data_IF_261684794870
#
_entry.id   IF_261684794870
#
_cell.length_a   1.000
_cell.length_b   1.000
_cell.length_c   1.000
_cell.angle_alpha   90.00
_cell.angle_beta   90.00
_cell.angle_gamma   90.00
#
_symmetry.space_group_name_H-M   'P 1'
#
loop_
_entity.id
_entity.type
_entity.pdbx_description
1 polymer ?
#
# COMPACT_ATOMS: atom_id res chain seq x y z
N UNK A 1 -17.90 5.47 12.20
CA UNK A 1 -16.45 5.12 12.26
C UNK A 1 -16.17 4.70 11.15
N UNK A 2 -14.88 4.73 10.67
CA UNK A 2 -13.98 4.18 9.36
C UNK A 2 -12.82 2.94 9.93
N UNK A 3 -12.51 2.43 9.07
CA UNK A 3 -11.60 1.33 8.98
C UNK A 3 -10.78 1.52 7.63
N UNK A 4 -9.63 1.26 7.48
CA UNK A 4 -8.55 1.06 6.35
C UNK A 4 -8.31 -0.08 5.64
N UNK A 5 -8.20 -0.02 4.51
CA UNK A 5 -7.63 -1.47 3.30
C UNK A 5 -5.82 -0.88 3.64
N UNK A 6 -4.87 -2.59 3.85
CA UNK A 6 -3.72 -2.15 4.18
C UNK A 6 -3.22 -2.11 2.99
N UNK A 7 -1.71 -1.07 2.76
CA UNK A 7 -0.93 -1.31 2.01
C UNK A 7 0.23 -2.24 2.09
N UNK A 8 0.63 -3.13 0.67
CA UNK A 8 1.44 -4.61 0.78
C UNK A 8 2.70 -3.95 1.41
N UNK A 9 3.48 -4.53 2.36
CA UNK A 9 4.65 -4.04 2.58
C UNK A 9 5.76 -4.85 1.47
N UNK A 10 5.48 -6.17 1.08
CA UNK A 10 6.05 -6.79 0.15
C UNK A 10 6.41 -6.38 -0.91
N UNK A 11 5.79 -5.14 -1.34
CA UNK A 11 6.41 -4.29 -2.76
C UNK A 11 8.01 -4.01 -2.48
N UNK A 12 8.29 -3.81 -1.54
CA UNK A 12 9.62 -3.04 -0.97
C UNK A 12 10.77 -4.19 -1.51
N UNK A 13 10.16 -5.97 -1.22
CA UNK A 13 11.06 -6.74 -1.55
C UNK A 13 11.74 -6.81 -2.96
N UNK A 14 10.89 -5.97 -4.11
CA UNK A 14 11.63 -5.71 -5.42
C UNK A 14 12.92 -5.50 -5.17
N UNK A 15 13.62 -4.97 -4.28
CA UNK A 15 15.41 -4.69 -4.06
C UNK A 15 15.88 -6.31 -4.03
N UNK A 16 15.42 -7.39 -3.54
CA UNK A 16 16.24 -8.56 -2.77
C UNK A 16 16.23 -9.65 -3.84
N UNK A 17 16.48 -9.07 -5.27
CA UNK A 17 16.85 -9.73 -6.43
C UNK A 17 15.43 -10.54 -7.21
N UNK A 18 16.04 -11.34 -8.12
CA UNK A 18 15.15 -11.85 -8.60
C UNK A 18 13.74 -12.52 -7.96
N UNK A 19 14.12 -13.34 -6.82
CA UNK A 19 12.88 -14.26 -5.91
C UNK A 19 11.81 -13.10 -5.40
N UNK A 20 12.67 -11.70 -4.99
CA UNK A 20 11.98 -10.54 -4.43
C UNK A 20 11.24 -9.98 -5.23
N UNK A 21 11.43 -9.82 -6.17
CA UNK A 21 10.79 -9.31 -7.61
C UNK A 21 9.41 -10.11 -7.73
N UNK A 22 9.51 -11.35 -7.78
CA UNK A 22 8.76 -12.67 -7.95
C UNK A 22 7.57 -12.03 -6.72
N UNK A 23 8.45 -12.00 -5.56
CA UNK A 23 7.54 -11.95 -3.91
C UNK A 23 6.53 -10.64 -4.10
N UNK A 24 6.93 -9.55 -4.43
CA UNK A 24 6.69 -8.25 -4.97
C UNK A 24 5.19 -8.31 -5.89
N UNK A 25 5.60 -9.00 -6.61
CA UNK A 25 4.97 -9.19 -7.76
C UNK A 25 3.46 -10.02 -7.29
N UNK A 26 3.71 -11.33 -6.61
CA UNK A 26 2.32 -12.12 -6.08
C UNK A 26 2.04 -11.49 -4.88
N UNK A 27 2.33 -10.94 -4.05
CA UNK A 27 2.04 -10.21 -2.77
C UNK A 27 0.89 -9.10 -3.07
N UNK A 28 0.62 -8.67 -4.39
CA UNK A 28 -0.43 -7.71 -4.70
C UNK A 28 -1.40 -8.26 -4.53
N UNK A 29 -2.01 -9.81 -5.56
CA UNK A 29 -2.88 -10.49 -5.20
C UNK A 29 -3.54 -11.20 -4.02
N UNK A 30 -2.48 -11.20 -3.07
CA UNK A 30 -2.49 -11.76 -1.31
C UNK A 30 -3.30 -10.79 -0.88
N UNK A 31 -2.71 -9.71 -1.07
CA UNK A 31 -3.05 -8.06 -0.25
C UNK A 31 -4.46 -7.68 -0.32
N UNK A 32 -4.50 -8.04 -1.85
CA UNK A 32 -6.16 -7.29 -2.34
C UNK A 32 -7.27 -8.24 -1.93
N UNK A 33 -6.60 -9.86 -2.56
CA UNK A 33 -7.88 -10.81 -2.73
C UNK A 33 -8.25 -11.34 -1.37
N UNK A 34 -7.33 -11.85 -0.21
CA UNK A 34 -7.11 -12.23 0.54
C UNK A 34 -6.83 -11.49 2.11
N UNK A 35 -5.90 -10.95 2.39
CA UNK A 35 -5.82 -10.09 3.50
C UNK A 35 -7.16 -8.70 3.64
N UNK A 36 -7.34 -7.94 2.54
CA UNK A 36 -8.17 -6.59 2.51
C UNK A 36 -8.76 -7.17 2.27
N UNK A 37 -9.76 -7.99 1.45
CA UNK A 37 -10.90 -8.84 1.02
C UNK A 37 -11.70 -8.76 2.80
N UNK A 38 -11.02 -9.73 3.59
CA UNK A 38 -11.37 -10.24 4.53
C UNK A 38 -11.47 -9.05 5.50
N UNK A 39 -10.69 -8.01 5.52
CA UNK A 39 -10.96 -7.07 6.35
C UNK A 39 -11.68 -6.35 6.01
N UNK A 40 -12.38 -6.06 4.51
CA UNK A 40 -13.47 -4.65 4.58
C UNK A 40 -14.64 -5.77 4.53
N UNK A 41 -14.89 -7.30 4.47
CA UNK A 41 -15.99 -7.87 5.39
C UNK A 41 -16.31 -7.94 6.29
N UNK A 42 -15.13 -7.93 7.40
CA UNK A 42 -15.25 -8.01 9.21
C UNK A 42 -15.83 -6.35 8.46
N UNK A 43 -15.21 -5.40 8.64
CA UNK A 43 -15.12 -3.98 8.88
C UNK A 43 -16.62 -3.51 8.71
N UNK A 44 -17.00 -4.10 7.38
CA UNK A 44 -18.21 -3.68 6.75
C UNK A 44 -19.49 -4.11 7.79
N UNK A 45 -19.56 -5.81 8.52
CA UNK A 45 -20.56 -6.08 9.10
C UNK A 45 -20.64 -5.27 10.22
N UNK A 46 -19.67 -4.88 10.97
CA UNK A 46 -19.98 -4.23 11.90
C UNK A 46 -20.32 -2.63 11.73
N UNK A 47 -20.34 -2.15 10.56
CA UNK A 47 -21.09 -0.46 10.44
C UNK A 47 -20.21 0.14 10.06
N UNK A 48 -19.07 -0.14 9.85
CA UNK A 48 -17.48 0.66 9.45
C UNK A 48 -17.43 1.37 8.02
N UNK A 49 -17.25 2.22 7.57
CA UNK A 49 -16.78 2.62 6.41
C UNK A 49 -15.62 2.25 5.94
N UNK A 50 -15.70 2.15 4.44
CA UNK A 50 -13.55 2.02 4.34
C UNK A 50 -12.70 2.89 3.55
N UNK A 51 -12.01 3.57 4.35
CA UNK A 51 -10.95 4.25 3.77
C UNK A 51 -9.86 3.37 3.13
N UNK A 52 -10.00 3.45 1.62
CA UNK A 52 -9.23 2.29 0.80
C UNK A 52 -7.50 3.14 0.66
N UNK A 53 -7.05 3.22 1.76
CA UNK A 53 -5.64 3.79 1.88
C UNK A 53 -4.55 2.77 0.54
N UNK A 54 -4.98 1.34 0.94
CA UNK A 54 -4.26 0.46 -0.35
C UNK A 54 -4.34 1.18 -2.00
N UNK A 55 -5.45 1.21 -2.50
CA UNK A 55 -5.61 1.45 -3.34
C UNK A 55 -4.67 3.04 -3.60
N UNK A 56 -5.26 4.54 -2.50
CA UNK A 56 -4.36 5.71 -2.91
C UNK A 56 -3.28 5.51 -2.72
N UNK A 57 -2.10 4.66 -2.11
CA UNK A 57 -0.87 3.94 -1.89
C UNK A 57 -0.46 3.35 -3.38
N UNK A 58 -1.54 3.19 -4.67
CA UNK A 58 -1.30 2.30 -5.42
C UNK A 58 -1.13 1.04 -5.08
N UNK A 59 -0.87 0.32 -4.56
CA UNK A 59 -0.53 -0.84 -3.89
C UNK A 59 -0.91 -1.75 -5.28
N UNK A 60 -2.33 -1.88 -5.42
CA UNK A 60 -2.57 -2.90 -6.89
C UNK A 60 -2.61 -2.23 -7.94
N UNK A 61 -1.66 -1.03 -8.18
CA UNK A 61 -1.45 -0.90 -9.61
C UNK A 61 -0.57 -1.82 -10.69
N UNK A 62 -1.26 -1.79 -11.85
CA UNK A 62 0.00 -2.98 -12.70
C UNK A 62 1.46 -2.66 -12.32
N UNK A 63 2.27 -3.74 -12.25
CA UNK A 63 3.60 -3.89 -13.20
C UNK A 63 3.87 -3.60 -14.01
N UNK A 64 4.50 -2.62 -14.62
CA UNK A 64 4.15 -2.22 -15.83
C UNK A 64 5.39 -2.18 -16.11
N UNK A 65 6.12 -2.90 -17.77
CA UNK A 65 7.65 -3.99 -17.58
C UNK A 65 8.09 -2.05 -18.61
N UNK A 66 7.82 -1.00 -18.93
CA UNK A 66 7.94 0.09 -19.51
C UNK A 66 9.41 0.65 -18.39
N UNK A 67 9.54 0.02 -17.15
CA UNK A 67 10.14 0.89 -16.83
C UNK A 67 11.41 -0.37 -16.40
N UNK A 68 11.49 -1.46 -16.92
CA UNK A 68 12.48 -2.23 -16.61
C UNK A 68 13.37 -2.15 -17.83
N UNK A 69 13.60 -1.83 -18.86
CA UNK A 69 14.59 -1.43 -19.81
C UNK A 69 15.50 0.11 -19.23
N UNK A 70 14.50 0.47 -18.32
CA UNK A 70 15.40 1.66 -17.75
C UNK A 70 15.94 1.88 -16.68
N UNK A 71 15.57 0.49 -15.93
CA UNK A 71 16.27 0.40 -14.51
C UNK A 71 14.91 0.93 -13.31
N UNK A 72 14.17 2.22 -13.59
CA UNK A 72 12.68 2.42 -12.98
C UNK A 72 12.35 1.29 -12.08
N UNK A 73 11.94 1.72 -10.87
CA UNK A 73 10.98 0.38 -10.31
C UNK A 73 9.91 0.81 -10.72
N UNK A 74 8.39 -0.42 -10.74
CA UNK A 74 7.30 -0.17 -11.03
C UNK A 74 6.95 0.72 -10.07
N UNK A 75 5.59 1.31 -10.53
CA UNK A 75 4.81 2.28 -9.77
C UNK A 75 4.50 1.58 -8.44
N UNK A 76 4.18 0.74 -7.91
CA UNK A 76 3.35 0.02 -6.74
C UNK A 76 4.94 0.28 -6.13
N UNK A 77 6.03 -0.15 -6.46
CA UNK A 77 7.45 -0.32 -5.53
C UNK A 77 7.73 1.51 -5.46
N UNK A 78 7.57 2.02 -6.39
CA UNK A 78 7.87 3.88 -6.14
C UNK A 78 7.45 4.01 -5.10
N UNK A 79 6.22 4.00 -4.88
CA UNK A 79 4.86 4.38 -4.28
C UNK A 79 5.14 3.93 -2.81
N UNK A 80 5.34 2.97 -2.37
CA UNK A 80 6.07 2.14 -1.22
C UNK A 80 6.44 3.13 -0.56
N UNK A 81 8.27 2.79 -1.19
CA UNK A 81 9.47 3.41 -0.75
C UNK A 81 9.54 5.07 -0.65
N UNK A 82 8.39 5.47 -1.89
CA UNK A 82 8.15 6.51 -1.48
C UNK A 82 7.26 7.70 0.15
N UNK A 83 6.62 6.30 0.59
CA UNK A 83 5.19 6.54 1.17
C UNK A 83 5.45 6.37 2.64
N UNK A 84 6.42 5.13 2.73
CA UNK A 84 6.94 4.71 3.78
C UNK A 84 8.45 5.07 3.88
N UNK A 85 9.08 3.95 5.28
CA UNK A 85 10.58 3.67 5.17
C UNK A 85 10.96 2.92 4.83
N UNK A 86 10.05 1.69 4.09
CA UNK A 86 10.49 0.68 3.84
C UNK A 86 12.04 0.40 3.12
N UNK A 87 12.20 1.66 2.08
CA UNK A 87 13.31 1.83 1.52
C UNK A 87 14.74 2.84 1.36
N UNK A 88 14.10 3.57 2.55
CA UNK A 88 14.94 4.20 3.65
C UNK A 88 16.33 3.82 4.18
N UNK A 89 16.98 4.58 4.31
CA UNK A 89 18.52 3.78 4.94
C UNK A 89 18.38 3.74 6.50
N UNK A 90 19.34 3.28 7.05
CA UNK A 90 19.39 3.39 8.23
C UNK A 90 19.86 4.99 8.61
N UNK A 91 19.21 5.00 10.32
CA UNK A 91 18.81 4.54 11.22
C UNK A 91 17.56 4.29 11.14
N UNK A 92 16.33 4.91 9.83
CA UNK A 92 15.21 4.77 10.11
C UNK A 92 14.53 3.42 9.62
N UNK A 93 15.21 3.08 7.94
CA UNK A 93 14.79 2.18 7.40
C UNK A 93 15.52 0.90 7.05
N UNK A 94 15.39 -0.28 7.10
CA UNK A 94 13.97 -0.63 6.29
C UNK A 94 13.05 -0.76 7.19
N UNK A 95 11.95 0.14 7.22
CA UNK A 95 10.80 -0.17 8.50
C UNK A 95 9.17 -0.28 7.42
N UNK A 96 8.40 -0.74 8.21
CA UNK A 96 7.04 -0.85 7.45
C UNK A 96 6.00 0.62 7.61
N UNK A 97 6.84 0.80 8.68
CA UNK A 97 5.72 2.37 8.80
C UNK A 97 5.64 3.57 7.81
N UNK A 98 4.37 3.80 7.66
CA UNK A 98 4.06 4.90 7.26
C UNK A 98 5.59 6.13 7.37
N UNK A 99 5.92 7.12 6.43
CA UNK A 99 6.66 8.18 6.59
C UNK A 99 5.46 9.57 6.81
N UNK A 100 6.35 10.95 6.92
CA UNK A 100 5.30 12.19 7.21
C UNK A 100 3.98 12.33 5.95
N UNK A 101 4.84 11.96 4.62
CA UNK A 101 3.93 11.77 3.52
C UNK A 101 2.93 10.82 3.37
N UNK A 102 3.64 9.90 4.25
CA UNK A 102 2.53 8.43 4.09
C UNK A 102 1.54 8.34 4.70
N UNK A 103 1.50 9.31 6.34
CA UNK A 103 0.73 8.95 7.49
C UNK A 103 -0.60 10.68 6.70
N UNK A 104 0.14 11.22 6.05
CA UNK A 104 -0.39 12.43 5.79
C UNK A 104 -1.63 12.10 4.57
N UNK A 105 -1.14 11.01 3.68
CA UNK A 105 -1.86 10.79 2.65
C UNK A 105 -3.31 9.77 3.17
N UNK A 106 -2.65 8.93 4.63
CA UNK A 106 -3.55 8.14 5.04
C UNK A 106 -4.48 8.94 5.70
N UNK A 107 -4.35 9.98 6.32
CA UNK A 107 -5.20 11.07 7.46
C UNK A 107 -6.17 11.74 6.34
N UNK A 108 -5.17 12.07 5.17
CA UNK A 108 -6.69 12.87 4.10
C UNK A 108 -7.56 11.65 3.57
N UNK A 109 -7.33 9.99 3.29
CA UNK A 109 -8.28 9.02 3.12
C UNK A 109 -9.29 9.19 4.20
N UNK A 110 -9.21 9.04 5.04
CA UNK A 110 -10.00 8.92 6.21
C UNK A 110 -11.22 9.99 6.38
N UNK A 111 -10.43 11.55 6.31
CA UNK A 111 -10.92 12.73 6.12
C UNK A 111 -12.02 12.37 5.18
N UNK A 112 -11.73 12.68 3.90
CA UNK A 112 -12.87 11.76 2.77
C UNK A 112 -13.93 10.63 3.05
N UNK A 113 -13.45 9.91 3.49
CA UNK A 113 -14.52 8.98 3.87
C UNK A 113 -15.00 8.94 5.34
N UNK A 114 -14.97 9.74 5.88
CA UNK A 114 -15.70 9.92 7.44
C UNK A 114 -16.93 11.36 6.84
N UNK A 115 -16.08 12.21 5.68
CA UNK A 115 -17.12 13.51 5.71
C UNK A 115 -17.58 13.15 4.27
N UNK A 116 -17.51 12.02 4.11
CA UNK A 116 -18.62 11.54 3.00
C UNK A 116 -19.68 10.83 3.54
N UNK A 117 -19.83 10.36 4.80
CA UNK A 117 -20.96 9.19 5.82
C UNK A 117 -21.49 10.23 6.29
N UNK A 118 -21.29 11.82 6.90
CA UNK A 118 -21.62 12.66 7.05
C UNK A 118 -22.29 13.60 6.66
N UNK A 119 -22.46 13.19 5.08
CA UNK A 119 -23.90 14.02 4.57
C UNK A 119 -24.97 13.27 3.58
#
# INVERSE_FOLDING_TARGET
>A
MAAMTLYDPFLASWFDGPGGKLIAKVSQDLARDQVNAVLIRAFRRHGFEIADVARRMRTYAPFSTDGESTGTPPLPVRRICRLTWMCAPAPRGPDIHANKAGYRLIAATFARTIGRAAR
#
